data_IF_978776767832
#
_entry.id   IF_978776767832
#
_cell.length_a   1.000
_cell.length_b   1.000
_cell.length_c   1.000
_cell.angle_alpha   90.00
_cell.angle_beta   90.00
_cell.angle_gamma   90.00
#
_symmetry.space_group_name_H-M   'P 1'
#
loop_
_entity.id
_entity.type
_entity.pdbx_description
1 polymer ?
#
# COMPACT_ATOMS: atom_id res chain seq x y z
N UNK A 1 -20.03 -20.90 -5.98
CA UNK A 1 -20.94 -19.84 -6.47
C UNK A 1 -20.24 -18.78 -7.24
N UNK A 2 -20.75 -18.15 -8.30
CA UNK A 2 -19.91 -17.31 -9.04
C UNK A 2 -19.58 -15.73 -8.80
N UNK A 3 -18.70 -15.36 -9.61
CA UNK A 3 -18.81 -13.19 -9.32
C UNK A 3 -19.83 -12.82 -9.65
N UNK A 4 -19.78 -12.04 -8.73
CA UNK A 4 -21.19 -10.60 -9.08
C UNK A 4 -20.37 -9.52 -8.91
N UNK A 5 -21.01 -8.87 -9.90
CA UNK A 5 -20.61 -7.26 -10.00
C UNK A 5 -21.68 -6.54 -9.84
N UNK A 6 -21.67 -5.13 -8.83
CA UNK A 6 -22.32 -4.40 -8.93
C UNK A 6 -21.76 -3.01 -9.23
N UNK A 7 -22.83 -1.68 -8.72
CA UNK A 7 -22.05 -0.63 -9.09
C UNK A 7 -22.90 0.47 -7.97
N UNK A 8 -22.79 1.17 -7.18
CA UNK A 8 -23.28 2.54 -6.28
C UNK A 8 -22.78 3.39 -6.48
N UNK A 9 -23.76 4.47 -6.07
CA UNK A 9 -23.24 6.02 -6.34
C UNK A 9 -23.45 6.32 -5.00
N UNK A 10 -21.80 7.44 -4.95
CA UNK A 10 -21.38 7.76 -3.99
C UNK A 10 -21.87 8.89 -3.72
N UNK A 11 -22.68 9.47 -2.71
CA UNK A 11 -23.53 10.65 -2.62
C UNK A 11 -22.79 11.66 -1.87
N UNK A 12 -21.67 11.26 -1.17
CA UNK A 12 -21.26 12.71 -0.91
C UNK A 12 -21.60 13.56 0.67
N UNK A 13 -22.53 12.84 0.90
CA UNK A 13 -22.62 12.98 2.50
C UNK A 13 -23.18 11.87 3.70
N UNK A 14 -22.26 10.89 3.23
CA UNK A 14 -21.77 9.51 3.57
C UNK A 14 -22.55 8.24 3.13
N UNK A 15 -23.85 8.56 2.21
CA UNK A 15 -24.47 7.65 1.93
C UNK A 15 -24.19 7.25 0.51
N UNK A 16 -24.55 5.98 0.25
CA UNK A 16 -24.25 5.52 -0.62
C UNK A 16 -25.59 4.69 -1.27
N UNK A 17 -25.92 5.22 -2.78
CA UNK A 17 -27.12 4.35 -3.45
C UNK A 17 -26.70 3.37 -4.25
N UNK A 18 -27.05 2.10 -4.47
CA UNK A 18 -27.31 1.33 -5.78
C UNK A 18 -27.82 1.67 -6.41
N UNK A 19 -26.97 1.64 -7.84
CA UNK A 19 -26.76 2.11 -9.00
C UNK A 19 -27.30 1.28 -9.82
N UNK A 20 -26.97 -0.69 -9.99
CA UNK A 20 -26.57 -1.62 -10.81
C UNK A 20 -26.17 -2.54 -9.68
N UNK A 21 -27.08 -3.70 -10.10
CA UNK A 21 -26.88 -5.08 -9.82
C UNK A 21 -26.35 -5.98 -11.00
N UNK A 22 -25.51 -7.15 -10.81
CA UNK A 22 -25.53 -8.17 -11.65
C UNK A 22 -25.03 -7.14 -13.11
N UNK A 23 -23.96 -6.53 -13.17
CA UNK A 23 -23.13 -5.60 -14.11
C UNK A 23 -22.57 -6.82 -15.07
N UNK A 24 -22.85 -6.81 -16.29
CA UNK A 24 -21.62 -7.89 -17.19
C UNK A 24 -20.31 -7.61 -17.41
N UNK A 25 -19.78 -7.10 -16.43
CA UNK A 25 -18.15 -6.87 -16.92
C UNK A 25 -17.66 -8.17 -17.59
N UNK A 26 -16.76 -7.75 -17.72
CA UNK A 26 -15.49 -9.14 -18.54
C UNK A 26 -14.24 -8.15 -18.10
N UNK A 27 -13.32 -9.32 -18.47
CA UNK A 27 -11.64 -9.05 -18.24
C UNK A 27 -11.35 -8.39 -16.98
N UNK A 28 -12.14 -8.41 -16.26
CA UNK A 28 -12.25 -8.42 -14.57
C UNK A 28 -10.89 -8.29 -14.01
N UNK A 29 -10.24 -7.47 -13.70
CA UNK A 29 -8.56 -7.39 -12.39
C UNK A 29 -9.19 -6.82 -11.25
N UNK A 30 -8.76 -7.12 -10.60
CA UNK A 30 -8.99 -6.91 -8.83
C UNK A 30 -7.60 -7.16 -8.20
N UNK A 31 -6.58 -5.97 -8.06
CA UNK A 31 -5.71 -5.68 -7.63
C UNK A 31 -5.89 -4.94 -5.66
N UNK A 32 -4.96 -5.88 -5.03
CA UNK A 32 -5.45 -5.21 -3.36
C UNK A 32 -4.14 -5.41 -2.92
N UNK A 33 -3.56 -3.64 -2.27
CA UNK A 33 -2.22 -3.72 -2.51
C UNK A 33 -1.78 -3.10 -0.60
N UNK A 34 -0.81 -3.40 -0.13
CA UNK A 34 -0.68 -3.29 0.95
C UNK A 34 0.49 -1.87 0.92
N UNK A 35 -0.41 -0.82 1.58
CA UNK A 35 0.27 0.57 1.99
C UNK A 35 0.48 0.86 0.70
N UNK A 36 -0.59 0.96 -0.21
CA UNK A 36 -0.61 1.61 -1.58
C UNK A 36 -2.28 1.43 -1.71
N UNK A 37 -2.40 2.08 -3.03
CA UNK A 37 -4.19 1.76 -4.08
C UNK A 37 -4.62 1.10 -4.47
N UNK A 38 -5.67 0.22 -3.99
CA UNK A 38 -6.37 -0.94 -4.82
C UNK A 38 -6.66 -0.35 -6.19
N UNK A 39 -6.64 -1.43 -6.56
CA UNK A 39 -7.08 -1.40 -8.61
C UNK A 39 -8.27 -2.40 -8.94
N UNK A 40 -9.09 -1.78 -9.58
CA UNK A 40 -10.26 -2.73 -10.29
C UNK A 40 -10.50 -2.09 -11.51
N UNK A 41 -9.88 -2.71 -12.46
CA UNK A 41 -10.02 -2.77 -14.15
C UNK A 41 -11.04 -4.16 -14.92
N UNK A 42 -11.87 -3.55 -15.81
CA UNK A 42 -12.87 -4.10 -15.87
C UNK A 42 -13.46 -3.29 -17.96
N UNK A 43 -13.95 -4.57 -18.55
CA UNK A 43 -14.68 -3.69 -19.46
C UNK A 43 -16.14 -3.84 -19.06
N UNK A 44 -16.88 -2.96 -19.78
CA UNK A 44 -18.09 -2.93 -19.48
C UNK A 44 -19.13 -2.80 -21.27
N UNK A 45 -19.98 -3.29 -21.69
CA UNK A 45 -20.89 -3.10 -23.09
C UNK A 45 -21.07 -1.75 -22.88
N UNK A 46 -21.14 -1.29 -24.11
CA UNK A 46 -21.03 0.20 -24.86
C UNK A 46 -22.54 0.78 -24.52
N UNK A 47 -23.22 0.06 -24.57
CA UNK A 47 -24.68 -0.27 -24.80
C UNK A 47 -25.11 0.11 -22.76
N UNK A 48 -24.58 -0.59 -22.14
CA UNK A 48 -24.25 -0.05 -20.34
C UNK A 48 -23.66 1.22 -19.94
N UNK A 49 -22.80 1.34 -20.58
CA UNK A 49 -22.04 2.19 -20.12
C UNK A 49 -22.60 3.94 -20.89
N UNK A 50 -23.47 3.90 -21.67
CA UNK A 50 -24.13 4.84 -22.17
C UNK A 50 -25.63 5.09 -21.85
N UNK A 51 -25.59 4.31 -20.47
CA UNK A 51 -27.00 4.51 -19.79
C UNK A 51 -27.55 6.22 -19.57
N UNK A 52 -28.11 6.43 -19.70
CA UNK A 52 -28.64 7.77 -18.74
C UNK A 52 -29.97 7.85 -18.11
N UNK A 53 -29.74 8.68 -16.83
CA UNK A 53 -30.89 8.90 -15.77
C UNK A 53 -32.13 9.68 -16.21
N UNK A 54 -33.08 9.30 -15.58
CA UNK A 54 -34.43 10.50 -15.99
C UNK A 54 -33.73 11.71 -16.41
N UNK A 55 -32.71 12.68 -15.70
CA UNK A 55 -31.89 14.00 -16.36
C UNK A 55 -31.46 13.99 -17.22
N UNK A 56 -31.40 12.45 -18.10
CA UNK A 56 -30.18 13.05 -19.23
C UNK A 56 -28.80 12.77 -18.92
N UNK A 57 -28.47 12.52 -17.52
CA UNK A 57 -27.13 12.50 -17.32
C UNK A 57 -26.63 10.90 -17.48
N UNK A 58 -25.38 10.84 -17.64
CA UNK A 58 -24.86 9.50 -17.30
C UNK A 58 -24.88 8.51 -16.25
N UNK A 59 -25.11 7.60 -16.22
CA UNK A 59 -25.66 6.72 -14.91
C UNK A 59 -24.08 6.72 -14.30
N UNK A 60 -22.72 6.01 -14.74
CA UNK A 60 -21.70 5.97 -14.86
C UNK A 60 -21.24 7.37 -14.36
N UNK A 61 -20.65 7.92 -13.74
CA UNK A 61 -19.59 9.16 -13.38
C UNK A 61 -18.50 9.12 -13.04
N UNK A 62 -16.94 9.08 -12.80
CA UNK A 62 -16.25 9.68 -12.25
C UNK A 62 -16.26 10.21 -11.28
N UNK A 63 -15.18 9.98 -10.31
CA UNK A 63 -15.58 10.77 -8.87
C UNK A 63 -16.73 10.22 -8.35
N UNK A 64 -18.07 9.47 -8.54
CA UNK A 64 -19.28 9.22 -8.00
C UNK A 64 -19.21 8.23 -7.79
N UNK A 65 -18.88 7.18 -8.77
CA UNK A 65 -19.52 5.89 -8.95
C UNK A 65 -18.51 4.73 -8.44
N UNK A 66 -19.06 4.24 -7.90
CA UNK A 66 -18.25 3.04 -7.16
C UNK A 66 -18.61 1.40 -7.67
N UNK A 67 -17.51 0.91 -7.73
CA UNK A 67 -18.01 -0.50 -8.86
C UNK A 67 -17.52 -1.55 -7.69
N UNK A 68 -17.86 -2.61 -7.69
CA UNK A 68 -17.72 -3.71 -6.53
C UNK A 68 -17.81 -5.61 -7.32
N UNK A 69 -16.58 -5.99 -6.78
CA UNK A 69 -16.60 -7.20 -7.48
C UNK A 69 -16.77 -8.04 -5.94
N UNK A 70 -18.13 -9.03 -6.66
CA UNK A 70 -18.58 -9.97 -5.02
C UNK A 70 -18.40 -11.68 -4.69
N UNK A 71 -17.73 -12.43 -4.35
CA UNK A 71 -17.39 -13.97 -4.09
C UNK A 71 -18.10 -14.58 -2.94
N UNK A 72 -19.27 -15.12 -3.23
CA UNK A 72 -20.03 -16.04 -2.35
C UNK A 72 -20.58 -15.11 -1.50
N UNK A 73 -21.16 -13.99 -1.82
CA UNK A 73 -21.07 -12.66 -0.69
C UNK A 73 -20.66 -12.48 0.21
N UNK A 74 -19.05 -11.86 -0.30
CA UNK A 74 -17.74 -11.39 0.28
C UNK A 74 -17.39 -10.53 -0.58
N UNK A 75 -17.89 -9.45 -0.29
CA UNK A 75 -16.66 -8.12 -1.05
C UNK A 75 -15.05 -8.55 -1.20
N UNK A 76 -15.01 -8.42 -2.17
CA UNK A 76 -13.61 -8.95 -2.58
C UNK A 76 -12.51 -7.70 -3.62
N UNK A 77 -13.16 -7.21 -4.37
CA UNK A 77 -12.30 -6.06 -4.73
C UNK A 77 -13.71 -5.13 -4.88
N UNK A 78 -13.04 -3.29 -4.59
CA UNK A 78 -14.00 -2.28 -5.07
C UNK A 78 -13.34 -0.98 -5.59
N UNK A 79 -13.46 -0.64 -5.94
CA UNK A 79 -12.98 0.73 -6.18
C UNK A 79 -13.84 1.88 -6.97
N UNK A 80 -13.27 3.15 -6.65
CA UNK A 80 -14.03 4.52 -7.02
C UNK A 80 -13.46 4.64 -8.79
N UNK A 81 -14.74 4.53 -9.95
CA UNK A 81 -14.30 5.10 -11.32
C UNK A 81 -13.68 6.48 -11.00
N UNK A 82 -12.54 6.21 -12.23
CA UNK A 82 -11.37 7.36 -12.58
C UNK A 82 -11.50 7.71 -13.97
N UNK A 83 -11.50 6.25 -15.11
CA UNK A 83 -11.91 6.44 -16.22
C UNK A 83 -12.85 5.57 -16.87
N UNK A 84 -13.10 6.02 -18.31
CA UNK A 84 -13.69 5.71 -18.94
C UNK A 84 -13.21 5.33 -20.69
N UNK A 85 -12.67 4.47 -20.90
CA UNK A 85 -12.19 4.51 -22.07
C UNK A 85 -13.22 3.68 -23.45
N UNK A 86 -13.67 4.24 -24.51
CA UNK A 86 -13.78 3.53 -25.91
C UNK A 86 -13.10 3.02 -26.47
N UNK A 87 -12.94 1.80 -26.38
CA UNK A 87 -12.15 0.92 -27.83
C UNK A 87 -12.85 -0.40 -28.15
N UNK A 88 -12.88 0.10 -29.60
CA UNK A 88 -13.55 -1.52 -30.17
C UNK A 88 -14.74 -2.21 -29.67
N UNK A 89 -15.79 -1.39 -28.98
CA UNK A 89 -17.28 -1.28 -29.43
C UNK A 89 -17.25 -1.82 -27.76
N UNK A 90 -16.33 -1.49 -26.91
CA UNK A 90 -16.26 -1.96 -25.46
C UNK A 90 -15.70 -1.00 -24.57
N UNK A 91 -16.08 -0.58 -23.47
CA UNK A 91 -15.53 0.65 -22.63
C UNK A 91 -14.61 -0.40 -21.42
N UNK A 92 -13.39 -0.05 -21.71
CA UNK A 92 -12.64 -0.05 -20.51
C UNK A 92 -12.81 0.81 -19.04
N UNK A 93 -13.32 0.72 -18.53
CA UNK A 93 -13.13 1.20 -17.11
C UNK A 93 -12.06 0.74 -15.98
N UNK A 94 -11.64 2.10 -15.23
CA UNK A 94 -10.34 2.06 -14.20
C UNK A 94 -11.05 2.55 -13.04
N UNK A 95 -10.59 2.21 -11.66
CA UNK A 95 -11.41 2.58 -10.71
C UNK A 95 -10.15 1.65 -9.67
N UNK A 96 -9.97 3.26 -8.76
CA UNK A 96 -9.06 3.22 -7.94
C UNK A 96 -9.51 2.63 -6.45
N UNK A 97 -9.20 2.23 -5.55
CA UNK A 97 -9.13 2.24 -4.36
C UNK A 97 -9.78 3.29 -4.22
N UNK A 98 -10.57 3.27 -2.35
CA UNK A 98 -10.95 4.33 -2.05
C UNK A 98 -9.90 5.18 -1.38
N UNK A 99 -8.56 4.44 -0.88
CA UNK A 99 -7.35 5.53 -0.71
C UNK A 99 -7.12 6.67 -1.34
N UNK A 100 -7.82 6.21 -2.66
CA UNK A 100 -7.09 7.34 -4.11
C UNK A 100 -7.89 8.81 -3.91
N UNK A 101 -9.01 8.53 -3.55
CA UNK A 101 -9.74 9.63 -2.63
C UNK A 101 -8.72 10.74 -2.19
N UNK A 102 -7.87 10.69 -1.29
CA UNK A 102 -7.39 11.81 -0.50
C UNK A 102 -6.18 12.36 -1.36
N UNK A 103 -5.78 10.86 -2.32
CA UNK A 103 -4.46 11.37 -3.44
C UNK A 103 -4.84 13.08 -4.48
N UNK A 104 -4.08 14.11 -4.39
CA UNK A 104 -4.57 15.24 -5.50
C UNK A 104 -5.35 16.18 -4.95
N UNK A 105 -5.61 16.04 -3.22
CA UNK A 105 -6.46 16.55 -2.88
C UNK A 105 -5.20 17.58 -2.03
N UNK A 106 -5.18 19.40 -1.94
CA UNK A 106 -4.70 20.27 -1.09
C UNK A 106 -5.36 19.75 0.39
N UNK A 107 -4.62 19.85 1.65
CA UNK A 107 -4.87 19.70 2.55
C UNK A 107 -5.17 21.61 2.73
N UNK A 108 -6.40 22.07 2.82
CA UNK A 108 -6.96 23.28 2.88
C UNK A 108 -7.28 23.98 4.39
N UNK A 109 -6.25 23.11 5.43
CA UNK A 109 -6.47 23.61 6.60
C UNK A 109 -5.23 24.27 7.55
N UNK A 110 -5.38 24.84 8.98
CA UNK A 110 -4.24 25.12 9.30
C UNK A 110 -3.78 24.22 10.22
N UNK A 111 -2.83 23.01 10.55
CA UNK A 111 -2.47 22.29 11.29
C UNK A 111 -1.58 22.10 11.88
N UNK A 112 -0.73 21.95 13.44
CA UNK A 112 0.89 22.06 13.87
C UNK A 112 0.92 20.90 15.00
N UNK A 113 1.98 20.33 14.68
CA UNK A 113 1.71 19.20 15.58
C UNK A 113 2.87 18.93 16.48
N UNK A 114 3.39 18.59 17.67
CA UNK A 114 4.38 18.36 18.70
C UNK A 114 4.22 17.51 19.32
N UNK A 115 4.72 16.48 19.42
CA UNK A 115 4.93 14.97 19.91
C UNK A 115 3.54 14.07 19.77
N UNK A 116 2.89 14.39 18.67
CA UNK A 116 1.70 13.45 18.60
C UNK A 116 2.35 12.12 17.89
N UNK A 117 1.21 11.48 17.87
CA UNK A 117 1.15 9.75 16.92
C UNK A 117 0.74 10.44 15.71
N UNK A 118 1.79 9.62 14.13
CA UNK A 118 1.57 10.29 13.08
C UNK A 118 0.04 9.72 12.97
N UNK A 119 -0.37 8.40 13.63
CA UNK A 119 -1.77 7.93 13.09
C UNK A 119 -2.53 8.96 13.23
N UNK A 120 -2.57 9.63 14.52
CA UNK A 120 -3.48 10.62 14.67
C UNK A 120 -3.45 11.69 13.27
N UNK A 121 -2.42 12.41 12.76
CA UNK A 121 -2.31 12.72 11.82
C UNK A 121 -3.11 12.78 10.41
N UNK A 122 -2.85 10.96 9.99
CA UNK A 122 -3.28 10.43 9.22
C UNK A 122 -4.91 10.39 9.11
N UNK A 123 -5.28 10.23 10.30
CA UNK A 123 -7.23 9.89 10.27
C UNK A 123 -7.88 11.60 9.89
N UNK A 124 -6.60 12.83 10.56
CA UNK A 124 -7.10 14.01 10.29
C UNK A 124 -7.25 14.59 9.04
N UNK A 125 -6.29 13.94 8.41
CA UNK A 125 -6.35 14.31 6.93
C UNK A 125 -7.65 13.31 6.20
N UNK A 126 -8.13 12.19 6.70
CA UNK A 126 -9.24 11.41 6.10
C UNK A 126 -10.69 12.37 6.71
N UNK A 127 -10.66 12.79 8.14
CA UNK A 127 -11.62 13.57 8.23
C UNK A 127 -11.91 14.73 7.97
N UNK A 128 -10.57 15.64 7.55
CA UNK A 128 -10.87 16.82 6.78
C UNK A 128 -11.12 16.47 5.54
N UNK A 129 -10.52 15.73 4.83
CA UNK A 129 -10.83 15.17 3.48
C UNK A 129 -13.03 15.37 3.61
N UNK A 130 -13.57 14.11 4.46
CA UNK A 130 -14.85 14.18 4.60
C UNK A 130 -15.50 15.08 5.08
N UNK A 131 -15.47 16.05 5.57
CA UNK A 131 -15.93 17.58 6.22
C UNK A 131 -16.39 18.57 5.41
N UNK A 132 -16.15 18.23 3.86
CA UNK A 132 -16.65 19.30 3.01
C UNK A 132 -17.75 18.64 2.52
N UNK A 133 -18.43 20.03 2.22
CA UNK A 133 -19.40 19.11 0.96
C UNK A 133 -19.42 18.39 0.07
N UNK A 134 -20.23 17.08 0.12
CA UNK A 134 -20.02 16.59 -1.20
C UNK A 134 -18.53 16.21 -0.80
N UNK A 135 -17.55 15.72 -0.27
CA UNK A 135 -16.50 15.00 0.43
C UNK A 135 -16.83 13.26 1.12
N UNK A 136 -17.75 13.64 2.04
CA UNK A 136 -18.05 12.23 2.40
C UNK A 136 -18.12 11.13 1.95
N UNK A 137 -17.40 10.73 1.62
CA UNK A 137 -17.76 9.09 0.86
C UNK A 137 -17.21 7.93 2.27
N UNK A 138 -18.32 7.85 3.49
CA UNK A 138 -18.22 7.50 4.54
C UNK A 138 -16.72 6.24 5.13
N UNK A 139 -15.73 6.80 4.50
CA UNK A 139 -14.67 5.79 5.23
C UNK A 139 -14.16 6.06 6.20
N UNK A 140 -13.99 4.91 6.92
CA UNK A 140 -13.17 5.34 8.61
C UNK A 140 -12.08 3.99 9.35
N UNK A 141 -10.90 4.76 9.17
CA UNK A 141 -9.68 4.26 9.57
C UNK A 141 -10.03 4.06 11.08
N UNK A 142 -9.06 2.64 10.87
CA UNK A 142 -9.12 2.21 12.66
C UNK A 142 -8.19 3.23 13.54
N UNK A 143 -8.44 2.83 14.51
CA UNK A 143 -7.96 3.44 15.85
C UNK A 143 -6.87 3.01 16.52
N UNK A 144 -5.90 2.27 15.53
CA UNK A 144 -4.51 1.83 16.18
C UNK A 144 -3.98 2.83 16.75
N UNK A 145 -2.96 3.10 17.47
CA UNK A 145 -2.15 3.72 17.47
C UNK A 145 -0.63 3.22 17.89
N UNK A 146 0.40 4.39 17.80
CA UNK A 146 1.88 3.83 17.62
C UNK A 146 2.54 4.81 19.28
N UNK A 147 3.53 4.03 19.45
CA UNK A 147 4.43 4.99 20.51
C UNK A 147 5.47 6.40 19.17
N UNK A 148 5.57 6.39 18.17
CA UNK A 148 6.10 7.09 18.01
C UNK A 148 5.40 8.63 17.92
N UNK A 149 6.35 9.54 18.03
CA UNK A 149 6.10 10.84 17.83
C UNK A 149 7.00 11.94 16.66
N UNK A 150 6.10 12.63 16.46
CA UNK A 150 6.58 13.22 15.49
C UNK A 150 6.26 14.84 15.77
N UNK A 151 7.15 16.05 14.93
CA UNK A 151 6.98 16.99 15.35
C UNK A 151 7.97 17.30 17.03
N UNK A 152 8.56 18.64 17.09
CA UNK A 152 9.43 19.14 18.14
C UNK A 152 8.51 20.17 18.39
N UNK A 153 8.74 20.63 20.30
CA UNK A 153 8.71 21.51 20.56
C UNK A 153 9.64 22.89 19.45
N UNK A 154 9.74 24.13 19.12
CA UNK A 154 10.92 24.74 19.01
C UNK A 154 12.30 24.86 19.60
N UNK A 155 13.24 24.46 18.95
CA UNK A 155 14.66 24.43 20.22
C UNK A 155 15.39 24.78 19.21
N UNK A 156 16.75 25.01 19.32
CA UNK A 156 18.01 25.01 18.52
C UNK A 156 19.01 23.78 18.99
N UNK A 157 19.35 22.79 18.04
CA UNK A 157 19.71 21.42 17.70
C UNK A 157 21.06 21.99 17.52
N UNK A 158 22.33 21.71 18.27
CA UNK A 158 23.90 22.07 18.09
C UNK A 158 24.43 20.69 18.02
N UNK A 159 25.18 20.03 17.29
CA UNK A 159 25.90 18.75 17.16
C UNK A 159 27.26 19.14 16.53
N UNK A 160 28.22 18.22 16.98
CA UNK A 160 29.33 18.46 16.10
C UNK A 160 29.27 16.81 15.62
N UNK A 161 29.78 17.15 14.01
CA UNK A 161 30.33 16.11 13.24
C UNK A 161 31.42 15.09 13.44
N UNK A 162 31.52 13.93 13.01
CA UNK A 162 32.90 13.25 13.28
C UNK A 162 33.82 13.70 12.87
N UNK A 163 33.69 14.85 12.28
CA UNK A 163 35.06 15.75 11.59
C UNK A 163 35.28 17.28 12.22
N UNK A 164 34.45 17.28 13.54
CA UNK A 164 34.81 18.52 14.30
C UNK A 164 33.75 19.79 13.83
N UNK A 165 33.17 19.60 13.15
CA UNK A 165 32.43 21.00 12.49
C UNK A 165 30.96 21.24 13.48
N UNK A 166 30.64 22.10 13.94
CA UNK A 166 29.32 22.21 14.74
C UNK A 166 28.45 22.64 13.85
N UNK A 167 27.14 21.85 13.89
CA UNK A 167 25.90 21.76 13.16
C UNK A 167 24.97 22.77 13.93
N UNK A 168 24.18 23.26 13.52
CA UNK A 168 22.96 24.09 14.46
C UNK A 168 21.80 23.99 13.29
N UNK A 169 20.75 23.42 13.88
CA UNK A 169 19.09 23.76 12.72
C UNK A 169 17.98 23.95 14.30
N UNK A 170 17.17 24.09 13.66
CA UNK A 170 16.06 24.50 14.50
C UNK A 170 14.97 22.91 13.89
N UNK A 171 15.15 22.34 15.47
CA UNK A 171 13.94 21.49 14.77
C UNK A 171 12.47 22.30 15.83
N UNK A 172 11.31 21.65 14.80
CA UNK A 172 9.98 22.35 15.45
C UNK A 172 8.81 21.59 15.12
N UNK A 173 7.63 22.02 15.20
CA UNK A 173 6.52 21.59 14.61
C UNK A 173 5.99 20.97 13.33
N UNK A 174 5.34 19.88 13.39
CA UNK A 174 5.12 19.68 11.92
C UNK A 174 4.03 20.36 11.25
N UNK A 175 4.33 20.97 10.65
CA UNK A 175 2.97 22.05 9.88
C UNK A 175 2.14 21.81 8.48
N UNK A 176 1.23 21.40 8.35
CA UNK A 176 0.63 21.20 7.39
C UNK A 176 -0.51 22.60 7.08
N UNK A 177 0.02 23.77 6.16
CA UNK A 177 -0.95 24.43 5.79
C UNK A 177 -1.45 24.81 4.79
N UNK A 178 -2.59 25.74 4.33
CA UNK A 178 -3.17 25.19 2.88
C UNK A 178 -2.67 26.55 2.10
N UNK A 179 -1.71 27.53 2.08
CA UNK A 179 -0.61 27.81 1.83
C UNK A 179 0.26 27.10 0.59
N UNK A 180 1.10 26.26 1.58
CA UNK A 180 1.91 25.27 1.10
C UNK A 180 1.49 23.81 -0.17
N UNK A 181 -0.05 23.70 -0.56
CA UNK A 181 -0.42 23.06 -1.21
C UNK A 181 -0.26 21.44 -1.08
N UNK A 182 0.14 21.33 0.59
CA UNK A 182 0.32 19.68 0.05
C UNK A 182 -0.61 18.99 0.57
N UNK A 183 -0.56 17.84 -0.62
CA UNK A 183 -1.29 16.59 -1.06
C UNK A 183 -1.52 15.88 -0.07
N UNK A 184 -2.80 15.43 0.83
CA UNK A 184 -3.13 15.10 1.80
C UNK A 184 -2.65 13.10 1.04
N UNK A 185 -2.69 12.99 0.26
CA UNK A 185 -2.37 11.75 0.03
C UNK A 185 -1.06 11.38 0.07
N UNK A 186 -0.55 11.97 -0.62
CA UNK A 186 0.78 11.93 -0.32
C UNK A 186 1.71 12.23 0.95
N UNK A 187 1.13 12.77 1.55
CA UNK A 187 1.80 13.17 2.91
C UNK A 187 1.11 11.59 3.91
N UNK A 188 0.09 11.34 3.74
CA UNK A 188 -0.56 9.92 4.28
C UNK A 188 0.64 9.03 4.07
N UNK A 189 1.16 8.78 2.99
CA UNK A 189 2.00 7.72 2.11
C UNK A 189 3.50 7.99 2.86
N UNK A 190 3.49 9.21 2.69
CA UNK A 190 5.01 9.49 3.77
C UNK A 190 5.00 9.17 4.81
N UNK A 191 3.67 9.02 5.63
CA UNK A 191 3.88 8.82 6.96
C UNK A 191 3.76 7.43 7.39
N UNK A 192 3.36 6.90 6.23
CA UNK A 192 3.40 5.42 5.90
C UNK A 192 4.76 4.50 6.24
N UNK A 193 5.50 5.46 5.31
CA UNK A 193 7.12 5.40 4.78
C UNK A 193 7.82 5.70 6.17
N UNK A 194 7.83 6.90 6.85
CA UNK A 194 8.39 7.09 7.63
C UNK A 194 7.99 6.91 8.92
N UNK A 195 7.25 6.31 8.98
CA UNK A 195 6.29 5.40 10.55
C UNK A 195 6.74 4.52 10.04
N UNK A 196 6.83 3.09 10.57
CA UNK A 196 6.78 1.98 10.85
C UNK A 196 5.15 1.41 10.92
N UNK A 197 4.23 1.82 9.94
CA UNK A 197 2.90 1.34 10.00
C UNK A 197 2.24 0.77 8.19
N UNK A 198 1.59 -0.19 8.26
CA UNK A 198 1.06 -0.16 7.11
C UNK A 198 -0.54 -0.24 6.79
N UNK A 199 -1.22 -0.21 5.68
CA UNK A 199 -2.65 -0.08 5.62
C UNK A 199 -3.03 -0.13 4.49
N UNK A 200 -4.27 -1.34 4.48
CA UNK A 200 -5.01 -1.99 3.50
C UNK A 200 -6.55 -1.59 3.84
N UNK A 201 -7.44 -1.51 2.49
CA UNK A 201 -8.43 -1.33 2.31
C UNK A 201 -9.61 -2.41 2.45
N UNK A 202 -10.52 -2.42 3.70
CA UNK A 202 -11.73 -3.74 3.26
C UNK A 202 -12.86 -2.90 3.01
N UNK A 203 -13.67 -3.49 2.57
CA UNK A 203 -14.87 -3.41 2.00
C UNK A 203 -15.91 -4.80 2.51
N UNK A 204 -16.78 -4.22 3.42
CA UNK A 204 -17.45 -5.43 3.68
C UNK A 204 -19.22 -5.12 4.01
N UNK A 205 -20.34 -6.22 3.91
CA UNK A 205 -21.30 -5.85 4.13
C UNK A 205 -21.90 -5.38 5.56
N UNK A 206 -22.42 -5.20 5.91
CA UNK A 206 -22.67 -4.44 6.94
C UNK A 206 -24.81 -5.00 7.70
N UNK A 207 -25.09 -5.14 8.81
CA UNK A 207 -26.43 -5.49 9.31
C UNK A 207 -27.63 -4.29 8.65
N UNK A 208 -28.23 -4.68 7.08
CA UNK A 208 -29.05 -3.92 6.48
C UNK A 208 -28.73 -3.27 5.12
N UNK A 209 -27.87 -4.23 4.67
CA UNK A 209 -27.02 -4.44 3.16
C UNK A 209 -26.64 -2.79 2.52
N UNK A 210 -26.10 -2.25 3.39
CA UNK A 210 -24.80 -1.43 3.69
C UNK A 210 -23.78 -2.08 3.25
N UNK A 211 -22.37 -1.30 2.56
CA UNK A 211 -21.03 -1.43 2.37
C UNK A 211 -20.80 -0.57 3.65
N UNK A 212 -19.72 -0.91 4.18
CA UNK A 212 -18.50 -0.65 5.28
C UNK A 212 -17.66 -0.13 4.49
N UNK A 213 -16.89 0.78 4.21
CA UNK A 213 -15.05 1.37 4.00
C UNK A 213 -14.35 1.26 5.03
N UNK A 214 -13.39 0.64 5.04
CA UNK A 214 -11.93 0.91 6.45
C UNK A 214 -11.29 0.68 5.77
N UNK A 215 -10.14 1.51 6.16
CA UNK A 215 -8.67 1.46 6.07
C UNK A 215 -8.23 1.18 7.59
N UNK A 216 -7.88 -0.19 7.61
CA UNK A 216 -6.96 -1.18 8.71
C UNK A 216 -5.78 -0.91 8.52
N UNK A 217 -5.13 -0.73 9.92
CA UNK A 217 -3.88 0.40 9.79
C UNK A 217 -3.50 -0.90 10.88
N UNK A 218 -2.16 -0.80 11.02
CA UNK A 218 -1.48 -2.09 11.62
C UNK A 218 0.13 -1.28 11.94
N UNK A 219 0.23 -1.36 13.65
CA UNK A 219 1.92 -0.94 13.54
C UNK A 219 2.38 -1.95 14.76
N UNK A 220 3.62 -2.22 14.41
CA UNK A 220 4.72 -1.68 13.28
C UNK A 220 4.62 -1.74 12.24
N UNK A 221 3.55 -3.12 11.57
CA UNK A 221 3.00 -3.75 10.32
C UNK A 221 1.71 -4.42 10.42
N UNK A 222 1.25 -4.61 9.19
CA UNK A 222 -0.42 -5.69 9.12
C UNK A 222 0.01 -6.88 8.79
N UNK A 223 -0.89 -8.04 9.04
CA UNK A 223 -0.37 -9.80 8.68
C UNK A 223 -0.07 -10.01 9.73
N UNK A 224 0.01 -11.67 9.52
CA UNK A 224 0.20 -12.37 10.50
C UNK A 224 0.83 -13.58 9.64
N UNK A 225 2.09 -14.08 10.26
CA UNK A 225 2.44 -15.52 9.87
C UNK A 225 1.19 -16.65 9.56
N UNK A 226 1.11 -17.08 8.14
CA UNK A 226 -0.59 -17.94 8.17
C UNK A 226 0.31 -19.35 7.84
N UNK A 227 0.89 -19.81 9.12
CA UNK A 227 0.86 -20.93 9.21
C UNK A 227 -0.01 -22.69 9.02
N UNK A 228 -1.50 -21.87 9.17
CA UNK A 228 -2.67 -22.25 8.78
C UNK A 228 -3.16 -22.46 7.43
N UNK A 229 -2.48 -21.90 6.25
CA UNK A 229 -2.40 -22.29 4.94
C UNK A 229 -1.20 -22.88 4.17
N UNK A 230 -1.34 -23.19 2.97
CA UNK A 230 -0.05 -23.78 2.51
C UNK A 230 0.15 -23.87 1.12
N UNK A 231 1.48 -23.36 0.88
CA UNK A 231 1.46 -23.05 -0.73
C UNK A 231 2.54 -23.90 -1.31
N UNK A 232 2.24 -24.49 -2.03
CA UNK A 232 3.03 -25.84 -2.94
C UNK A 232 3.35 -26.04 -4.08
N UNK A 233 4.34 -25.58 -4.41
CA UNK A 233 4.34 -25.63 -6.16
C UNK A 233 4.14 -26.95 -6.72
N UNK A 234 2.82 -27.53 -7.92
CA UNK A 234 2.86 -27.99 -8.33
C UNK A 234 1.25 -28.54 -7.98
N UNK A 235 0.72 -28.05 -6.64
CA UNK A 235 -0.18 -27.89 -5.51
C UNK A 235 -0.90 -26.81 -5.93
N UNK A 236 -1.10 -25.86 -5.47
CA UNK A 236 -1.54 -24.96 -5.61
C UNK A 236 -0.64 -23.65 -5.98
N UNK A 237 0.32 -23.38 -6.16
CA UNK A 237 1.06 -22.98 -6.93
C UNK A 237 1.29 -22.98 -8.41
N UNK A 238 1.20 -22.53 -9.23
CA UNK A 238 0.67 -22.79 -10.78
C UNK A 238 2.25 -22.82 -11.08
N UNK A 239 2.94 -21.90 -10.85
CA UNK A 239 4.25 -21.65 -11.96
C UNK A 239 5.41 -22.49 -10.72
N UNK A 240 6.77 -22.69 -11.20
CA UNK A 240 7.58 -22.94 -10.67
C UNK A 240 7.96 -21.40 -9.98
N UNK A 241 8.93 -21.57 -8.82
CA UNK A 241 9.78 -20.78 -8.10
C UNK A 241 10.75 -20.34 -8.90
N UNK A 242 10.25 -18.98 -9.53
CA UNK A 242 11.56 -18.20 -10.19
C UNK A 242 12.12 -17.54 -9.00
N UNK A 243 13.18 -17.80 -8.61
CA UNK A 243 14.55 -16.98 -7.46
C UNK A 243 15.35 -16.77 -8.44
N UNK A 244 15.26 -15.25 -8.07
CA UNK A 244 15.99 -14.37 -8.95
C UNK A 244 17.00 -13.55 -7.80
N UNK A 245 18.71 -13.67 -8.32
CA UNK A 245 19.67 -13.67 -8.22
C UNK A 245 20.27 -12.03 -8.72
N UNK A 246 19.58 -11.15 -8.40
CA UNK A 246 19.87 -9.56 -9.29
C UNK A 246 20.59 -9.10 -7.96
N UNK A 247 22.00 -8.55 -9.19
CA UNK A 247 23.47 -7.82 -8.47
C UNK A 247 23.08 -6.35 -8.40
N UNK A 248 22.08 -5.51 -9.32
CA UNK A 248 22.01 -4.39 -9.55
C UNK A 248 21.65 -3.40 -8.35
N UNK A 249 20.50 -4.14 -7.06
CA UNK A 249 20.56 -3.84 -6.30
C UNK A 249 21.43 -4.21 -4.60
N UNK A 250 21.96 -5.52 -5.13
CA UNK A 250 23.09 -5.52 -3.94
C UNK A 250 24.12 -4.47 -3.28
N UNK A 251 23.73 -4.57 -2.24
CA UNK A 251 25.05 -3.55 -1.53
C UNK A 251 25.52 -4.26 -0.52
N UNK A 252 26.85 -4.01 0.12
CA UNK A 252 27.10 -4.41 1.52
C UNK A 252 27.80 -3.57 2.41
N UNK A 253 27.14 -2.17 2.31
CA UNK A 253 27.17 -1.19 2.95
C UNK A 253 26.39 -0.10 2.36
N UNK A 254 25.42 0.58 2.91
CA UNK A 254 24.23 1.27 2.77
C UNK A 254 24.99 2.97 3.39
N UNK A 255 25.10 3.59 2.79
CA UNK A 255 25.21 5.31 3.58
C UNK A 255 23.68 6.43 3.04
N UNK A 256 23.70 6.98 4.73
CA UNK A 256 22.20 7.55 4.47
C UNK A 256 22.97 9.01 4.84
N UNK A 257 22.62 9.34 4.03
CA UNK A 257 22.84 11.71 3.75
C UNK A 257 21.38 11.95 4.20
N UNK A 258 21.16 12.48 5.73
CA UNK A 258 20.77 13.19 6.33
C UNK A 258 20.22 14.51 6.00
N UNK A 259 19.65 15.46 7.20
CA UNK A 259 19.84 16.79 7.05
C UNK A 259 20.82 17.83 6.79
N UNK A 260 20.65 18.66 6.32
CA UNK A 260 22.12 19.73 6.30
C UNK A 260 22.74 19.67 5.16
N UNK A 261 23.85 20.35 4.55
CA UNK A 261 24.58 20.95 3.53
C UNK A 261 25.98 20.34 3.75
N UNK A 262 26.43 19.77 2.52
CA UNK A 262 27.51 20.07 1.89
C UNK A 262 28.52 18.60 3.13
N UNK A 263 29.45 18.90 3.81
CA UNK A 263 30.14 18.91 4.87
C UNK A 263 29.19 18.21 6.47
N UNK A 264 27.99 19.01 6.55
CA UNK A 264 27.50 19.23 7.94
C UNK A 264 26.18 18.95 7.70
N UNK A 265 25.99 17.48 6.65
CA UNK A 265 24.85 16.76 6.13
C UNK A 265 25.00 15.49 7.64
N UNK A 266 23.97 15.22 7.94
CA UNK A 266 23.78 14.05 9.13
C UNK A 266 24.28 12.92 8.04
N UNK A 267 25.18 12.39 8.49
CA UNK A 267 26.11 10.85 7.60
C UNK A 267 26.28 9.34 8.45
N UNK A 268 25.10 8.22 8.13
CA UNK A 268 25.52 7.16 8.75
C UNK A 268 25.87 6.01 8.06
N UNK A 269 26.57 5.56 8.08
CA UNK A 269 26.85 4.17 7.08
C UNK A 269 27.01 2.54 7.81
N UNK A 270 26.59 1.50 7.55
CA UNK A 270 25.87 0.59 7.91
C UNK A 270 27.08 -0.51 6.84
N UNK A 271 27.67 -1.24 7.41
CA UNK A 271 28.51 -2.28 6.32
C UNK A 271 28.53 -3.67 7.04
N UNK A 272 28.32 -4.51 6.46
CA UNK A 272 28.48 -6.32 6.48
C UNK A 272 29.95 -6.19 5.72
N UNK A 273 30.93 -6.75 5.96
CA UNK A 273 32.04 -7.58 5.65
C UNK A 273 31.58 -8.91 5.61
N UNK A 274 31.38 -9.33 3.93
CA UNK A 274 31.71 -10.67 3.30
C UNK A 274 32.56 -10.77 2.82
N UNK A 275 33.30 -12.10 2.94
CA UNK A 275 33.86 -13.21 2.28
C UNK A 275 33.71 -13.28 1.23
N UNK A 276 34.73 -12.55 -0.40
CA UNK A 276 34.48 -13.09 -1.65
C UNK A 276 33.73 -12.13 -2.07
N UNK A 277 32.35 -11.28 -2.02
CA UNK A 277 31.92 -10.47 -2.79
C UNK A 277 32.50 -9.23 -2.90
N UNK A 278 33.08 -8.35 -3.84
CA UNK A 278 33.04 -6.71 -4.21
C UNK A 278 31.95 -6.01 -3.49
N UNK A 279 32.46 -4.99 -2.46
CA UNK A 279 32.30 -4.22 -1.78
C UNK A 279 31.45 -3.32 -2.92
N UNK A 280 30.24 -3.08 -2.52
CA UNK A 280 29.01 -2.11 -3.35
C UNK A 280 28.50 -1.41 -2.26
N UNK A 281 28.24 -0.22 -2.49
CA UNK A 281 27.49 1.25 -1.62
C UNK A 281 26.33 1.51 -2.39
N UNK A 282 25.11 1.89 -1.78
CA UNK A 282 24.23 2.41 -1.71
C UNK A 282 24.11 3.64 -1.43
N UNK A 283 24.06 4.47 -1.61
CA UNK A 283 23.53 5.79 -1.03
C UNK A 283 22.02 6.48 -1.09
N UNK A 284 21.36 6.36 0.19
CA UNK A 284 20.59 6.92 0.02
C UNK A 284 20.11 8.48 0.55
N UNK A 285 19.02 9.26 -0.04
CA UNK A 285 19.35 10.95 0.44
C UNK A 285 17.83 10.71 1.47
N UNK A 286 18.51 11.05 2.82
CA UNK A 286 17.30 11.35 4.08
C UNK A 286 16.98 12.96 4.38
N UNK A 287 16.46 13.88 3.56
CA UNK A 287 16.89 15.33 3.58
C UNK A 287 16.28 15.62 4.85
N UNK A 288 14.95 14.96 5.52
CA UNK A 288 14.67 15.12 6.79
C UNK A 288 15.11 14.24 7.47
N UNK A 289 15.68 13.48 7.50
CA UNK A 289 16.90 13.41 9.12
C UNK A 289 17.69 13.37 9.51
N UNK A 290 17.24 14.20 10.73
CA UNK A 290 18.07 14.98 11.46
C UNK A 290 18.72 13.98 12.72
N UNK A 291 18.83 13.18 12.52
CA UNK A 291 19.41 12.20 14.15
C UNK A 291 20.33 11.22 13.13
N UNK A 292 21.07 11.03 13.57
CA UNK A 292 22.24 10.14 13.80
C UNK A 292 21.72 8.35 14.20
N UNK A 293 20.73 8.83 15.00
CA UNK A 293 20.50 7.13 15.19
C UNK A 293 19.33 6.90 14.61
N UNK A 294 18.63 7.78 13.94
CA UNK A 294 17.53 7.78 12.52
C UNK A 294 17.87 7.05 11.70
N UNK A 295 19.05 8.01 10.88
CA UNK A 295 20.02 7.75 10.01
C UNK A 295 20.60 6.24 9.75
N UNK A 296 20.97 5.77 11.01
CA UNK A 296 22.00 4.75 11.43
C UNK A 296 20.83 3.33 11.43
N UNK A 297 19.43 3.60 11.63
CA UNK A 297 18.08 2.75 11.72
C UNK A 297 18.22 2.31 9.93
N UNK A 298 17.58 3.38 9.04
CA UNK A 298 17.79 3.10 8.23
C UNK A 298 18.54 2.60 7.30
N UNK A 299 19.78 2.96 7.41
CA UNK A 299 21.17 2.76 7.01
C UNK A 299 20.88 1.01 7.08
N UNK A 300 20.36 0.52 8.29
CA UNK A 300 20.59 -0.90 8.47
C UNK A 300 19.05 -1.67 8.11
N UNK A 301 18.07 -1.01 7.99
CA UNK A 301 16.66 -1.53 7.52
C UNK A 301 17.24 -2.02 5.97
N UNK A 302 18.01 -0.55 5.22
CA UNK A 302 18.10 -1.29 3.65
C UNK A 302 19.27 -1.78 3.50
N UNK A 303 20.31 -2.06 4.26
CA UNK A 303 21.34 -2.83 4.08
C UNK A 303 20.60 -4.52 4.37
N UNK A 304 19.70 -4.86 5.21
CA UNK A 304 19.28 -5.96 5.34
C UNK A 304 18.29 -6.45 3.84
N UNK A 305 17.67 -5.22 3.36
CA UNK A 305 16.95 -5.36 2.15
C UNK A 305 18.06 -5.28 0.58
N UNK A 306 18.75 -5.18 0.53
CA UNK A 306 20.01 -4.61 -0.59
C UNK A 306 20.99 -6.30 0.11
N UNK A 307 21.28 -6.90 1.21
CA UNK A 307 21.99 -8.13 1.34
C UNK A 307 21.61 -8.87 1.19
N UNK A 308 20.41 -9.57 0.67
CA UNK A 308 19.71 -10.45 0.75
C UNK A 308 20.16 -10.77 -0.66
N UNK A 309 20.06 -12.61 -0.65
CA UNK A 309 20.63 -13.12 -1.76
C UNK A 309 20.15 -13.96 -2.71
N UNK A 310 18.57 -13.83 -2.44
CA UNK A 310 18.21 -14.37 -4.07
C UNK A 310 16.45 -13.75 -3.09
N UNK A 311 15.70 -13.39 -4.53
CA UNK A 311 14.32 -12.97 -4.15
C UNK A 311 13.18 -13.83 -5.24
N UNK A 312 12.06 -13.86 -4.49
CA UNK A 312 11.01 -14.30 -5.54
C UNK A 312 10.35 -12.79 -5.65
N UNK A 313 10.02 -12.37 -6.24
CA UNK A 313 9.24 -11.19 -6.39
C UNK A 313 7.73 -11.30 -6.68
N UNK A 314 7.32 -12.54 -7.24
CA UNK A 314 6.00 -12.97 -8.22
C UNK A 314 5.64 -14.65 -7.55
N UNK A 315 4.63 -15.07 -7.38
CA UNK A 315 4.01 -16.40 -7.19
C UNK A 315 2.44 -16.16 -7.78
N UNK A 316 2.30 -17.15 -8.96
CA UNK A 316 0.93 -17.48 -9.08
C UNK A 316 0.40 -18.70 -8.27
N UNK A 317 -0.51 -18.17 -7.94
CA UNK A 317 -1.50 -19.46 -7.05
C UNK A 317 -2.66 -19.43 -7.62
N UNK A 318 -3.39 -20.58 -7.14
CA UNK A 318 -4.94 -20.44 -7.62
C UNK A 318 -5.91 -20.73 -5.90
N UNK A 319 -6.92 -20.40 -6.41
CA UNK A 319 -7.51 -20.44 -5.47
C UNK A 319 -8.13 -22.20 -5.36
N UNK A 320 -8.02 -22.40 -3.71
CA UNK A 320 -7.64 -23.93 -3.56
C UNK A 320 -7.63 -23.93 -1.83
N UNK A 321 -8.74 -25.48 -1.67
CA UNK A 321 -9.10 -25.44 -0.16
C UNK A 321 -7.95 -25.24 0.81
N UNK A 322 -6.79 -25.51 0.44
CA UNK A 322 -5.38 -25.15 1.60
C UNK A 322 -5.33 -23.86 1.41
N UNK A 323 -5.57 -23.03 0.72
CA UNK A 323 -5.43 -21.62 0.60
C UNK A 323 -6.46 -20.70 -0.10
N UNK A 324 -7.83 -20.71 0.74
CA UNK A 324 -8.77 -20.51 -0.38
C UNK A 324 -8.29 -18.83 -0.29
N UNK A 325 -9.31 -18.11 -1.80
CA UNK A 325 -9.18 -16.84 -1.62
C UNK A 325 -9.89 -15.80 -0.75
N UNK A 326 -8.91 -15.08 -0.51
CA UNK A 326 -9.83 -14.55 1.43
C UNK A 326 -9.31 -15.13 2.43
N UNK A 327 -8.66 -16.20 2.55
CA UNK A 327 -7.68 -16.95 3.86
C UNK A 327 -6.42 -16.21 4.06
N UNK A 328 -6.21 -15.28 2.95
CA UNK A 328 -4.80 -14.29 2.79
C UNK A 328 -4.96 -12.78 2.23
N UNK A 329 -3.77 -12.02 2.84
CA UNK A 329 -4.22 -10.54 2.53
C UNK A 329 -3.03 -9.82 2.29
N UNK A 330 -2.98 -8.81 1.58
CA UNK A 330 -1.61 -8.30 1.58
C UNK A 330 -1.38 -8.06 3.17
N UNK A 331 0.23 -8.08 3.60
CA UNK A 331 0.81 -8.02 4.95
C UNK A 331 1.18 -8.90 5.48
N UNK A 332 -0.03 -10.15 4.98
CA UNK A 332 0.49 -11.52 5.55
C UNK A 332 1.95 -12.24 4.63
N UNK A 333 2.50 -13.44 5.91
CA UNK A 333 3.64 -14.05 5.99
C UNK A 333 3.14 -15.47 5.28
N UNK A 334 3.12 -15.83 4.40
CA UNK A 334 3.24 -17.33 3.81
C UNK A 334 4.19 -17.79 3.78
N UNK A 335 4.23 -19.10 4.04
CA UNK A 335 5.48 -20.21 3.95
C UNK A 335 4.89 -21.42 2.61
N UNK A 336 6.22 -20.87 1.21
CA UNK A 336 6.03 -21.27 -0.05
C UNK A 336 6.74 -22.58 0.30
N UNK A 337 6.31 -23.92 0.00
CA UNK A 337 7.32 -24.93 -0.40
C UNK A 337 7.32 -25.40 -1.91
N UNK A 338 8.85 -25.81 -1.89
CA UNK A 338 8.98 -26.19 -3.73
C UNK A 338 9.61 -27.63 -3.38
N UNK A 339 9.54 -28.39 -3.71
CA UNK A 339 10.25 -29.79 -4.19
C UNK A 339 11.10 -29.83 -5.74
N UNK A 340 12.68 -29.72 -4.96
CA UNK A 340 13.27 -30.34 -5.90
C UNK A 340 13.18 -29.18 -7.45
N UNK A 341 13.22 -28.22 -6.90
CA UNK A 341 12.84 -27.51 -8.11
C UNK A 341 14.57 -26.79 -8.69
N UNK A 342 15.11 -27.95 -9.52
CA UNK A 342 16.35 -27.13 -10.50
C UNK A 342 17.55 -26.75 -9.43
N UNK A 343 17.78 -26.59 -7.97
CA UNK A 343 18.82 -25.58 -7.34
C UNK A 343 18.71 -27.73 -6.04
N UNK A 344 18.02 -28.28 -6.18
CA UNK A 344 18.79 -29.69 -5.87
C UNK A 344 17.66 -30.16 -4.40
N UNK A 345 18.00 -28.98 -3.29
CA UNK A 345 16.88 -29.81 -2.06
C UNK A 345 15.57 -29.48 -2.25
N UNK A 346 14.92 -29.82 -1.54
CA UNK A 346 13.10 -28.91 -1.16
C UNK A 346 13.58 -27.70 -0.33
N UNK A 347 12.47 -26.69 -1.05
CA UNK A 347 13.23 -25.44 -0.33
C UNK A 347 11.74 -24.79 0.24
N UNK A 348 11.69 -24.54 1.50
CA UNK A 348 11.03 -23.85 2.31
C UNK A 348 11.30 -22.13 2.02
N UNK A 349 10.09 -21.46 2.28
CA UNK A 349 10.85 -19.54 2.10
C UNK A 349 9.73 -19.06 2.61
N UNK A 350 10.03 -18.64 3.87
CA UNK A 350 8.48 -17.56 4.16
C UNK A 350 8.89 -16.13 3.28
N UNK A 351 7.60 -15.51 2.96
CA UNK A 351 7.52 -14.33 2.01
C UNK A 351 6.16 -13.45 2.53
N UNK A 352 6.42 -12.30 2.67
CA UNK A 352 5.42 -11.66 2.21
C UNK A 352 4.56 -11.16 1.75
N UNK A 353 3.35 -11.08 1.63
CA UNK A 353 2.31 -10.98 0.24
C UNK A 353 2.64 -8.83 0.36
N UNK A 354 2.60 -8.26 -0.14
CA UNK A 354 3.07 -6.54 -0.95
C UNK A 354 1.87 -6.16 -1.31
N UNK A 355 1.35 -7.54 -2.47
CA UNK A 355 0.25 -7.14 -3.34
C UNK A 355 -0.79 -8.07 -4.15
N UNK A 356 -1.93 -8.45 -4.42
CA UNK A 356 -2.15 -9.88 -5.19
C UNK A 356 -3.32 -8.82 -6.20
N UNK A 357 -3.08 -9.53 -7.36
CA UNK A 357 -4.14 -9.71 -8.22
C UNK A 357 -5.00 -10.73 -8.62
N UNK A 358 -6.61 -10.80 -8.87
CA UNK A 358 -7.14 -11.79 -9.10
C UNK A 358 -7.88 -11.70 -10.58
N UNK A 359 -7.94 -12.96 -11.60
CA UNK A 359 -8.40 -13.16 -12.17
C UNK A 359 -9.70 -13.39 -12.17
N UNK A 360 -10.83 -12.91 -11.90
CA UNK A 360 -12.11 -13.74 -12.17
C UNK A 360 -12.41 -14.92 -13.19
N UNK A 361 -12.08 -14.94 -14.17
CA UNK A 361 -12.20 -15.59 -14.79
C UNK A 361 -11.14 -17.31 -15.64
N UNK A 362 -9.89 -16.60 -14.75
CA UNK A 362 -9.16 -17.87 -14.52
C UNK A 362 -9.02 -18.77 -12.99
N UNK A 363 -9.31 -17.98 -12.09
CA UNK A 363 -9.00 -17.93 -10.96
C UNK A 363 -7.62 -18.63 -10.29
N UNK A 364 -6.76 -17.76 -11.32
CA UNK A 364 -5.35 -17.85 -10.79
C UNK A 364 -5.24 -16.11 -10.26
N UNK A 365 -4.73 -15.92 -9.54
CA UNK A 365 -3.84 -14.64 -8.41
C UNK A 365 -2.63 -15.20 -8.06
N UNK A 366 -1.42 -13.68 -8.83
CA UNK A 366 -0.82 -13.55 -8.88
C UNK A 366 -0.88 -12.97 -7.86
N UNK A 367 0.46 -13.17 -6.45
CA UNK A 367 0.75 -12.22 -5.68
C UNK A 367 2.47 -11.37 -5.68
N UNK A 368 2.44 -10.03 -5.68
CA UNK A 368 4.10 -9.98 -5.65
C UNK A 368 4.17 -9.86 -4.18
N UNK A 369 5.36 -10.58 -3.85
CA UNK A 369 5.82 -11.01 -2.49
C UNK A 369 7.18 -10.60 -2.08
N UNK A 370 7.57 -10.80 -0.92
CA UNK A 370 9.05 -9.87 -0.14
C UNK A 370 9.81 -11.03 0.17
N UNK A 371 10.77 -11.61 0.76
CA UNK A 371 11.29 -12.49 1.72
C UNK A 371 10.90 -12.28 3.15
N UNK A 372 10.68 -12.50 4.01
CA UNK A 372 10.12 -12.50 5.32
C UNK A 372 12.28 -11.55 5.85
N UNK A 373 12.99 -12.63 5.45
CA UNK A 373 14.58 -12.16 6.40
C UNK A 373 14.71 -10.57 5.66
N UNK A 374 14.16 -10.09 4.31
CA UNK A 374 14.54 -8.25 4.36
C UNK A 374 14.20 -7.61 4.99
N UNK A 375 12.79 -7.72 5.69
CA UNK A 375 11.80 -7.21 6.66
C UNK A 375 12.11 -7.27 8.03
N UNK A 376 13.67 -8.49 8.40
CA UNK A 376 13.58 -8.29 9.71
C UNK A 376 15.02 -6.97 10.35
N UNK A 377 13.59 -6.34 10.87
CA UNK A 377 14.23 -4.91 11.68
C UNK A 377 15.31 -5.18 12.98
#
# INVERSE_FOLDING_TARGET
MGWRYFATTLNGDGTETLLATDLPLTDVSLTKTLSGVDAFDANLPVEIAHLRDDEGNPVFREWSTAFYAEKDGVIRGAGILQTMDVEDGKVALKAEGFVSYIHGMPYEGVASYVQVDPLVVARHFWEHAQAFDGGNIPVVLDQTTSPVRIGHHERDVEFETEDGEEVSFRAGPVNYNWWSTQDMGREFDSLAEETPFDYREIHTWSAGERIQHRIEIGYPSLGAERDDLRFVVGENVVQPLRVMFDGADYASEVVVLGAGEGRSMVRQSVRVNELKRLRRVAVLEARDVQSDIKAASIARSELVYRHGDANIATLVVRDHPNAPLGSFAPGDFILVQSKGSGWGDDTYMWVRILEYTVDPESDDITLAVTRKERLAL
#
